data_IF_357283617270
#
_entry.id   IF_357283617270
#
_cell.length_a   1.000
_cell.length_b   1.000
_cell.length_c   1.000
_cell.angle_alpha   90.00
_cell.angle_beta   90.00
_cell.angle_gamma   90.00
#
_symmetry.space_group_name_H-M   'P 1'
#
loop_
_entity.id
_entity.type
_entity.pdbx_description
1 polymer ?
#
# COMPACT_ATOMS: atom_id res chain seq x y z
N UNK A 1 -19.33 12.03 17.15
CA UNK A 1 -17.92 12.68 17.93
C UNK A 1 -17.21 12.57 16.67
N UNK A 2 -16.24 13.31 16.62
CA UNK A 2 -15.13 12.92 15.04
C UNK A 2 -13.78 13.24 16.41
N UNK A 3 -12.99 12.42 15.63
CA UNK A 3 -11.55 12.00 15.97
C UNK A 3 -10.55 11.57 14.99
N UNK A 4 -9.01 11.63 15.64
CA UNK A 4 -8.19 11.26 14.68
C UNK A 4 -7.11 10.23 15.49
N UNK A 5 -6.98 8.90 14.66
CA UNK A 5 -5.90 8.18 15.70
C UNK A 5 -5.00 8.35 15.43
N UNK A 6 -3.61 8.64 15.00
CA UNK A 6 -2.24 8.49 14.92
C UNK A 6 -1.28 7.05 15.84
N UNK A 7 -1.78 6.59 14.31
CA UNK A 7 -0.59 4.71 14.69
C UNK A 7 0.51 5.22 13.66
N UNK A 8 1.39 5.10 14.81
CA UNK A 8 3.17 4.81 14.16
C UNK A 8 3.59 4.02 14.42
N UNK A 9 4.33 3.70 13.57
CA UNK A 9 5.37 1.77 13.08
C UNK A 9 6.00 1.87 12.56
N UNK A 10 7.22 1.29 13.08
CA UNK A 10 8.34 0.79 11.85
C UNK A 10 7.95 -0.91 10.89
N UNK A 11 8.54 -0.54 10.18
CA UNK A 11 8.48 -1.51 8.92
C UNK A 11 10.04 -1.92 8.97
N UNK A 12 9.93 -3.45 9.47
CA UNK A 12 11.52 -3.71 9.58
C UNK A 12 11.49 -4.93 8.28
N UNK A 13 12.18 -4.66 7.74
CA UNK A 13 12.44 -5.57 5.95
C UNK A 13 13.79 -6.23 6.45
N UNK A 14 12.79 -7.82 6.27
CA UNK A 14 14.00 -8.89 6.88
C UNK A 14 14.02 -9.69 5.63
N UNK A 15 13.78 -9.37 4.74
CA UNK A 15 14.22 -10.41 3.65
C UNK A 15 14.71 -9.66 2.35
N UNK A 16 14.69 -9.51 1.37
CA UNK A 16 15.18 -8.75 0.15
C UNK A 16 13.76 -7.98 -0.08
N UNK A 17 13.72 -6.84 -0.51
CA UNK A 17 12.34 -6.01 -1.47
C UNK A 17 12.45 -5.25 -2.36
N UNK A 18 11.68 -5.72 -3.41
CA UNK A 18 11.48 -4.58 -4.25
C UNK A 18 9.82 -3.86 -4.56
N UNK A 19 9.77 -2.69 -4.81
CA UNK A 19 9.32 -1.92 -5.04
C UNK A 19 9.34 -0.95 -6.38
N UNK A 20 8.58 -1.42 -7.60
CA UNK A 20 8.76 -0.54 -8.61
C UNK A 20 8.59 0.85 -8.57
N UNK A 21 9.52 1.56 -9.79
CA UNK A 21 9.17 2.93 -9.56
C UNK A 21 8.33 3.16 -11.00
N UNK A 22 8.42 4.39 -12.05
CA UNK A 22 7.92 4.52 -13.03
C UNK A 22 9.07 4.45 -13.38
N UNK A 23 8.75 3.18 -15.31
CA UNK A 23 9.60 2.92 -16.20
C UNK A 23 9.88 4.42 -16.64
N UNK A 24 9.16 5.26 -16.89
CA UNK A 24 8.96 6.56 -17.83
C UNK A 24 10.37 7.60 -17.35
N UNK A 25 10.95 7.21 -16.31
CA UNK A 25 12.05 7.45 -15.59
C UNK A 25 13.57 7.39 -16.21
N UNK A 26 13.18 6.12 -16.11
CA UNK A 26 15.02 4.86 -16.60
C UNK A 26 15.37 5.61 -17.74
N UNK A 27 16.71 6.10 -17.46
CA UNK A 27 17.77 6.24 -18.95
C UNK A 27 17.88 4.99 -19.76
N UNK A 28 17.75 5.20 -20.82
CA UNK A 28 18.34 4.25 -21.71
C UNK A 28 19.35 2.85 -21.16
N UNK A 29 19.56 1.94 -21.20
CA UNK A 29 20.38 0.77 -20.86
C UNK A 29 20.35 0.66 -18.85
N UNK A 30 19.32 1.41 -18.51
CA UNK A 30 18.71 1.45 -16.82
C UNK A 30 18.32 0.20 -16.68
N UNK A 31 18.17 -0.14 -15.24
CA UNK A 31 17.39 -1.05 -15.11
C UNK A 31 15.86 -0.91 -15.27
N UNK A 32 15.06 -1.90 -16.11
CA UNK A 32 13.57 -1.64 -16.52
C UNK A 32 12.71 -1.52 -15.55
N UNK A 33 12.68 -2.09 -13.81
CA UNK A 33 11.73 -1.72 -13.27
C UNK A 33 12.77 -1.35 -12.03
N UNK A 34 13.08 0.29 -11.90
CA UNK A 34 13.72 0.97 -10.63
C UNK A 34 13.02 0.81 -9.63
N UNK A 35 13.34 0.85 -8.33
CA UNK A 35 13.36 1.05 -7.25
C UNK A 35 12.40 2.14 -6.71
N UNK A 36 11.13 2.65 -6.61
CA UNK A 36 10.50 3.63 -6.07
C UNK A 36 11.93 4.53 -4.97
N UNK A 37 11.77 5.14 -5.44
CA UNK A 37 12.78 6.11 -4.49
C UNK A 37 12.09 7.28 -3.54
N UNK A 38 12.72 8.00 -3.21
CA UNK A 38 12.64 9.51 -2.28
C UNK A 38 13.10 10.61 -3.50
N UNK A 39 12.47 11.25 -3.84
CA UNK A 39 13.29 12.36 -5.32
C UNK A 39 14.17 13.68 -4.20
N UNK A 40 14.09 13.68 -3.13
CA UNK A 40 14.72 14.47 -2.18
C UNK A 40 16.42 13.87 -1.76
N UNK A 41 16.03 12.62 -1.14
CA UNK A 41 16.96 11.56 -0.56
C UNK A 41 17.74 10.62 -1.47
N UNK A 42 16.87 10.04 -2.02
CA UNK A 42 17.15 9.48 -3.48
C UNK A 42 17.56 7.82 -2.44
N UNK A 43 16.88 7.69 -1.43
CA UNK A 43 16.87 6.48 -0.81
C UNK A 43 15.62 6.08 -1.06
N UNK A 44 15.57 4.38 -0.59
CA UNK A 44 14.07 3.87 -1.80
C UNK A 44 13.03 4.15 0.01
N UNK A 45 12.06 4.14 -0.73
CA UNK A 45 10.92 4.58 -0.05
C UNK A 45 9.32 3.21 0.30
N UNK A 46 8.78 3.21 1.13
CA UNK A 46 7.76 2.11 0.38
C UNK A 46 6.32 3.13 0.42
N UNK A 47 6.20 3.59 -0.54
CA UNK A 47 5.10 4.46 -0.43
C UNK A 47 3.51 3.96 -0.34
N UNK A 48 2.76 5.01 0.32
CA UNK A 48 1.86 4.46 1.25
C UNK A 48 0.49 3.97 0.43
N UNK A 49 0.44 4.37 -0.59
CA UNK A 49 -0.62 3.79 -1.65
C UNK A 49 -0.06 2.51 -1.70
N UNK A 50 1.29 1.93 -1.68
CA UNK A 50 1.57 0.62 -2.16
C UNK A 50 0.98 -0.29 -0.99
N UNK A 51 1.66 -0.05 0.38
CA UNK A 51 1.15 -0.56 1.84
C UNK A 51 -0.07 -0.66 1.66
N UNK A 52 -0.88 0.61 1.31
CA UNK A 52 -2.19 0.45 1.94
C UNK A 52 -3.16 -0.81 0.64
N UNK A 53 -2.60 -1.01 -0.76
CA UNK A 53 -3.22 -1.89 -1.61
C UNK A 53 -2.64 -2.78 -0.94
N UNK A 54 -2.07 -3.25 -0.43
CA UNK A 54 -1.23 -4.79 -0.05
C UNK A 54 -2.02 -5.16 0.97
N UNK A 55 -1.87 -4.12 2.07
CA UNK A 55 -2.66 -4.84 3.40
C UNK A 55 -3.97 -5.11 3.11
N UNK A 56 -4.53 -4.44 1.97
CA UNK A 56 -6.27 -4.38 1.68
C UNK A 56 -6.51 -5.71 1.17
N UNK A 57 -5.41 -6.32 0.27
CA UNK A 57 -5.63 -7.79 -0.04
C UNK A 57 -5.47 -9.08 0.73
N UNK A 58 -4.49 -8.27 1.56
CA UNK A 58 -4.15 -9.43 2.83
C UNK A 58 -4.70 -9.55 3.68
N UNK A 59 -5.93 -8.37 4.19
CA UNK A 59 -7.11 -8.65 4.85
C UNK A 59 -8.04 -9.02 4.34
N UNK A 60 -8.19 -8.97 3.18
CA UNK A 60 -9.50 -9.64 1.97
C UNK A 60 -8.87 -11.16 2.28
N UNK A 61 -7.86 -11.85 2.02
CA UNK A 61 -7.19 -12.74 1.73
C UNK A 61 -8.20 -13.28 3.71
N UNK A 62 -7.63 -13.29 4.16
CA UNK A 62 -7.44 -13.63 5.83
C UNK A 62 -9.19 -13.76 6.03
N UNK A 63 -9.84 -12.73 5.58
CA UNK A 63 -11.36 -12.86 5.73
C UNK A 63 -12.36 -14.17 4.90
N UNK A 64 -11.81 -13.50 3.89
CA UNK A 64 -12.52 -14.83 2.44
C UNK A 64 -12.04 -15.95 2.74
N UNK A 65 -12.85 -17.18 2.95
CA UNK A 65 -13.03 -18.49 2.87
C UNK A 65 -12.60 -19.05 1.62
N UNK A 66 -13.11 -18.43 0.36
CA UNK A 66 -12.50 -19.34 -0.76
C UNK A 66 -11.94 -18.32 -1.68
N UNK A 67 -10.26 -18.68 -1.93
CA UNK A 67 -9.81 -17.95 -2.07
C UNK A 67 -9.39 -17.67 -4.05
N UNK A 68 -10.11 -18.73 -4.57
CA UNK A 68 -10.29 -18.85 -5.73
C UNK A 68 -11.68 -18.16 -6.46
N UNK A 69 -12.28 -17.74 -5.49
CA UNK A 69 -13.49 -16.69 -6.04
C UNK A 69 -13.93 -15.83 -4.79
N UNK A 70 -12.62 -15.15 -4.50
CA UNK A 70 -12.33 -14.01 -4.10
C UNK A 70 -13.47 -12.88 -4.34
N UNK A 71 -14.28 -11.92 -3.55
CA UNK A 71 -14.92 -10.84 -4.24
C UNK A 71 -14.08 -9.81 -4.84
N UNK A 72 -15.06 -9.15 -5.98
CA UNK A 72 -14.13 -8.01 -6.68
C UNK A 72 -14.12 -7.02 -5.52
N UNK A 73 -13.54 -5.70 -5.92
CA UNK A 73 -12.79 -4.72 -5.00
C UNK A 73 -13.97 -4.15 -4.39
N UNK A 74 -15.35 -3.70 -4.92
CA UNK A 74 -16.42 -3.34 -4.54
C UNK A 74 -17.56 -4.25 -3.45
N UNK A 75 -17.32 -5.49 -3.60
CA UNK A 75 -18.27 -6.46 -3.17
C UNK A 75 -17.57 -6.97 -1.62
N UNK A 76 -16.04 -6.63 -1.40
CA UNK A 76 -15.87 -6.88 0.01
C UNK A 76 -16.47 -7.12 1.22
N UNK A 77 -15.65 -7.54 1.74
CA UNK A 77 -16.25 -7.64 3.65
C UNK A 77 -16.59 -6.27 3.83
N UNK A 78 -17.31 -6.08 4.55
CA UNK A 78 -18.08 -4.57 5.08
C UNK A 78 -16.68 -4.37 5.56
N UNK A 79 -16.33 -4.64 6.39
CA UNK A 79 -15.33 -4.00 7.16
C UNK A 79 -14.05 -3.73 6.33
N UNK A 80 -14.08 -4.28 5.25
CA UNK A 80 -12.61 -4.10 4.66
C UNK A 80 -13.43 -2.55 3.52
N UNK A 81 -14.23 -2.02 3.42
CA UNK A 81 -15.33 -1.30 2.52
C UNK A 81 -14.99 0.15 3.58
N UNK A 82 -15.08 -0.52 4.87
CA UNK A 82 -15.63 1.04 6.09
C UNK A 82 -14.23 1.45 6.20
N UNK A 83 -12.72 0.54 5.70
CA UNK A 83 -11.90 0.93 6.42
C UNK A 83 -10.54 1.56 5.10
N UNK A 84 -11.28 0.89 4.42
CA UNK A 84 -10.56 1.13 2.84
C UNK A 84 -10.79 2.20 1.67
N UNK A 85 -12.29 1.82 1.87
CA UNK A 85 -13.16 2.60 1.00
C UNK A 85 -13.71 1.63 -0.28
N UNK A 86 -14.73 2.56 -0.77
CA UNK A 86 -15.21 1.60 -1.81
C UNK A 86 -15.62 2.65 -3.06
N UNK A 87 -15.85 2.78 -4.38
CA UNK A 87 -16.36 3.53 -5.09
C UNK A 87 -17.85 3.27 -5.50
N UNK A 88 -18.71 2.11 -5.23
CA UNK A 88 -19.78 1.62 -5.61
C UNK A 88 -20.59 1.07 -4.22
N UNK A 89 -20.78 1.22 -3.19
CA UNK A 89 -21.39 3.04 -3.38
C UNK A 89 -20.53 3.66 -2.72
N UNK A 90 -20.06 4.57 -2.83
CA UNK A 90 -18.69 5.54 -3.13
C UNK A 90 -18.95 5.48 -1.03
N UNK A 91 -17.88 5.19 -0.44
CA UNK A 91 -17.25 5.55 0.90
C UNK A 91 -15.76 6.00 1.24
N UNK A 92 -15.91 6.60 1.90
CA UNK A 92 -14.37 7.35 2.30
C UNK A 92 -13.86 6.31 2.98
N UNK A 93 -12.92 6.02 2.54
CA UNK A 93 -11.63 5.72 3.86
C UNK A 93 -10.92 6.07 5.10
N UNK A 94 -11.38 5.26 5.90
CA UNK A 94 -11.23 5.24 7.19
C UNK A 94 -9.13 5.33 7.53
N UNK A 95 -8.69 4.67 6.48
CA UNK A 95 -7.15 4.91 6.95
C UNK A 95 -6.56 5.48 5.97
N UNK A 96 -5.81 6.27 6.39
CA UNK A 96 -4.81 7.37 5.65
C UNK A 96 -3.41 6.79 6.24
N UNK A 97 -2.76 6.65 4.94
CA UNK A 97 -1.18 6.25 5.11
C UNK A 97 -0.36 6.79 4.31
N UNK A 98 0.75 7.15 5.19
CA UNK A 98 1.49 8.08 4.82
C UNK A 98 2.92 7.12 4.06
N UNK A 99 3.90 7.52 3.58
CA UNK A 99 4.94 6.56 2.93
C UNK A 99 5.95 6.42 4.37
N UNK A 100 6.60 5.68 3.98
CA UNK A 100 7.28 4.89 5.09
C UNK A 100 8.76 5.81 4.59
N UNK A 101 9.83 6.31 5.59
CA UNK A 101 11.11 6.06 5.03
C UNK A 101 11.91 5.70 5.87
N UNK A 102 13.35 5.41 4.98
CA UNK A 102 14.17 4.61 5.35
C UNK A 102 15.07 5.33 6.58
N UNK A 103 14.78 4.46 7.86
CA UNK A 103 15.26 5.71 8.88
C UNK A 103 17.22 5.39 9.42
N UNK A 104 17.13 4.43 9.01
CA UNK A 104 18.86 3.52 9.37
C UNK A 104 19.71 3.93 8.18
N UNK A 105 19.65 4.75 7.08
CA UNK A 105 20.54 5.07 5.88
C UNK A 105 21.89 4.78 6.65
#
# INVERSE_FOLDING_TARGET
MYGKILIRCDLEVRTGMHIGGSSAFSAIGAVDSPVVRDPYTSYPIVPGSSLKGKLRTLLARSICQDIEHMPVFDKDDERILRLFGSSEPVRRSRLQFADAFLSNA
#
